data_IF_934599720193
#
_entry.id   IF_934599720193
#
_cell.length_a   1.000
_cell.length_b   1.000
_cell.length_c   1.000
_cell.angle_alpha   90.00
_cell.angle_beta   90.00
_cell.angle_gamma   90.00
#
_symmetry.space_group_name_H-M   'P 1'
#
loop_
_entity.id
_entity.type
_entity.pdbx_description
1 polymer ?
#
# COMPACT_ATOMS: atom_id res chain seq x y z
N UNK A 1 -35.19 -0.68 -6.70
CA UNK A 1 -35.29 -1.41 -5.85
C UNK A 1 -34.67 -1.36 -5.01
N UNK A 2 -35.26 -1.58 -3.26
CA UNK A 2 -34.31 -1.21 -2.40
C UNK A 2 -33.48 -2.71 -2.23
N UNK A 3 -31.90 -2.17 -2.22
CA UNK A 3 -31.30 -3.68 -1.85
C UNK A 3 -31.53 -4.57 -0.90
N UNK A 4 -32.02 -4.31 0.46
CA UNK A 4 -32.76 -5.12 1.31
C UNK A 4 -33.95 -6.22 0.57
N UNK A 5 -34.96 -5.79 -0.61
CA UNK A 5 -35.62 -6.12 -1.07
C UNK A 5 -35.05 -7.50 -1.86
N UNK A 6 -34.01 -6.57 -2.71
CA UNK A 6 -33.25 -7.84 -3.68
C UNK A 6 -32.51 -8.96 -3.07
N UNK A 7 -31.73 -8.71 -1.96
CA UNK A 7 -31.46 -9.46 -1.04
C UNK A 7 -32.31 -10.66 -0.77
N UNK A 8 -33.52 -10.01 -0.17
CA UNK A 8 -34.80 -10.85 0.07
C UNK A 8 -35.18 -12.08 -1.02
N UNK A 9 -34.80 -11.76 -1.82
CA UNK A 9 -35.79 -12.15 -2.98
C UNK A 9 -34.25 -13.67 -3.87
N UNK A 10 -33.55 -13.24 -3.87
CA UNK A 10 -31.93 -13.54 -4.23
C UNK A 10 -30.67 -13.02 -3.04
N UNK A 11 -30.57 -14.03 -2.19
CA UNK A 11 -29.46 -13.69 -0.93
C UNK A 11 -27.84 -13.55 -1.34
N UNK A 12 -27.70 -13.97 -2.80
CA UNK A 12 -26.26 -14.50 -3.63
C UNK A 12 -26.27 -12.91 -4.91
N UNK A 13 -27.13 -12.20 -4.69
CA UNK A 13 -27.05 -11.49 -5.58
C UNK A 13 -26.40 -10.34 -5.79
N UNK A 14 -25.33 -9.96 -5.96
CA UNK A 14 -24.74 -8.88 -6.10
C UNK A 14 -25.23 -7.45 -6.37
N UNK A 15 -25.00 -6.26 -5.41
CA UNK A 15 -25.58 -5.13 -5.59
C UNK A 15 -24.98 -4.03 -5.68
N UNK A 16 -25.29 -3.04 -6.47
CA UNK A 16 -24.73 -1.94 -6.81
C UNK A 16 -25.68 -0.71 -7.10
N UNK A 17 -25.59 0.24 -6.29
CA UNK A 17 -26.50 1.75 -6.60
C UNK A 17 -25.65 2.93 -6.74
N UNK A 18 -26.71 3.75 -7.24
CA UNK A 18 -26.30 5.21 -6.96
C UNK A 18 -26.03 5.83 -5.40
N UNK A 19 -26.63 5.35 -4.66
CA UNK A 19 -26.53 6.15 -3.20
C UNK A 19 -25.00 5.68 -2.32
N UNK A 20 -24.77 6.91 -1.75
CA UNK A 20 -23.58 6.87 -0.85
C UNK A 20 -23.65 5.79 0.34
N UNK A 21 -25.22 5.35 0.79
CA UNK A 21 -25.10 4.95 1.95
C UNK A 21 -25.52 3.28 1.91
N UNK A 22 -25.24 2.87 0.32
CA UNK A 22 -25.31 1.24 0.11
C UNK A 22 -23.86 1.07 -0.28
N UNK A 23 -23.06 -0.18 0.24
CA UNK A 23 -22.23 -0.84 -0.85
C UNK A 23 -22.02 -0.72 -2.33
N UNK A 24 -21.11 -0.59 -3.12
CA UNK A 24 -21.04 -0.62 -4.17
C UNK A 24 -21.62 0.64 -5.11
N UNK A 25 -21.32 1.89 -4.51
CA UNK A 25 -21.75 3.42 -4.93
C UNK A 25 -20.93 3.10 -6.49
N UNK A 26 -22.03 3.19 -7.80
CA UNK A 26 -21.99 3.03 -8.89
C UNK A 26 -22.12 4.89 -9.09
N UNK A 27 -20.86 5.61 -9.14
CA UNK A 27 -20.96 7.56 -9.60
C UNK A 27 -20.09 7.54 -10.38
N UNK A 28 -20.20 8.83 -11.11
CA UNK A 28 -19.32 9.34 -12.17
C UNK A 28 -18.10 9.92 -11.60
N UNK A 29 -17.97 10.48 -10.89
CA UNK A 29 -16.83 10.58 -9.53
C UNK A 29 -15.60 10.08 -9.57
N UNK A 30 -15.69 8.18 -9.92
CA UNK A 30 -14.77 7.85 -10.05
C UNK A 30 -13.79 7.71 -11.68
N UNK A 31 -14.91 8.43 -12.58
CA UNK A 31 -14.27 8.60 -13.72
C UNK A 31 -13.90 9.51 -14.56
N UNK A 32 -14.96 10.78 -14.13
CA UNK A 32 -14.89 11.71 -14.95
C UNK A 32 -13.44 13.22 -14.50
N UNK A 33 -13.07 12.90 -13.47
CA UNK A 33 -11.58 14.07 -13.15
C UNK A 33 -10.75 13.07 -14.10
N UNK A 34 -10.12 11.71 -13.91
CA UNK A 34 -8.96 11.69 -14.08
C UNK A 34 -9.23 10.88 -16.03
N UNK A 35 -10.35 11.19 -16.53
CA UNK A 35 -10.81 10.85 -18.14
C UNK A 35 -10.06 12.01 -18.32
N UNK A 36 -10.74 13.14 -18.01
CA UNK A 36 -10.50 14.81 -18.30
C UNK A 36 -9.19 14.62 -18.09
N UNK A 37 -8.19 14.56 -16.90
CA UNK A 37 -6.84 14.35 -16.39
C UNK A 37 -6.09 14.13 -17.76
N UNK A 38 -6.11 12.76 -18.36
CA UNK A 38 -5.51 12.25 -19.04
C UNK A 38 -5.73 12.91 -20.61
N UNK A 39 -6.92 13.11 -20.62
CA UNK A 39 -7.01 13.87 -21.91
C UNK A 39 -6.62 15.01 -22.46
N UNK A 40 -6.48 16.13 -21.32
CA UNK A 40 -6.09 17.33 -21.15
C UNK A 40 -4.91 17.25 -21.04
N UNK A 41 -3.86 16.46 -20.53
CA UNK A 41 -2.54 16.12 -20.71
C UNK A 41 -1.75 15.64 -22.07
N UNK A 42 -2.51 15.16 -22.87
CA UNK A 42 -2.14 14.76 -23.51
C UNK A 42 -2.67 15.42 -25.13
N UNK A 43 -3.76 16.78 -24.76
CA UNK A 43 -4.26 17.30 -26.02
C UNK A 43 -5.07 16.12 -26.58
N UNK A 44 -5.74 15.12 -26.09
CA UNK A 44 -6.73 14.67 -26.69
C UNK A 44 -7.76 15.66 -27.51
N UNK A 45 -7.99 15.54 -28.98
CA UNK A 45 -9.41 16.18 -29.17
C UNK A 45 -11.03 15.70 -29.06
N UNK A 46 -11.25 14.40 -28.64
CA UNK A 46 -12.26 14.00 -28.58
C UNK A 46 -11.80 12.52 -26.85
N UNK A 47 -12.94 12.43 -26.75
CA UNK A 47 -12.79 11.53 -25.94
C UNK A 47 -13.47 10.22 -26.12
N UNK A 48 -12.87 9.27 -26.77
CA UNK A 48 -12.75 7.97 -27.33
C UNK A 48 -13.66 6.73 -26.26
N UNK A 49 -14.18 6.14 -27.49
CA UNK A 49 -14.93 4.70 -26.40
C UNK A 49 -13.40 3.79 -25.98
N UNK A 50 -12.57 3.73 -26.79
CA UNK A 50 -10.80 3.19 -26.26
C UNK A 50 -10.53 3.75 -25.41
N UNK A 51 -10.81 5.66 -24.60
CA UNK A 51 -10.38 6.31 -23.22
C UNK A 51 -11.18 5.51 -22.54
N UNK A 52 -12.73 5.57 -22.39
CA UNK A 52 -13.58 5.04 -21.65
C UNK A 52 -13.48 3.65 -21.59
N UNK A 53 -13.04 2.98 -21.89
CA UNK A 53 -12.95 1.37 -21.96
C UNK A 53 -11.49 1.51 -21.24
N UNK A 54 -10.28 1.77 -21.27
CA UNK A 54 -9.17 2.00 -20.55
C UNK A 54 -9.63 2.61 -19.17
N UNK A 55 -10.39 3.74 -18.92
CA UNK A 55 -11.09 4.25 -17.47
C UNK A 55 -11.28 2.98 -16.78
N UNK A 56 -12.30 2.12 -17.94
CA UNK A 56 -13.13 1.10 -16.64
C UNK A 56 -12.39 -0.07 -16.26
N UNK A 57 -10.69 -0.58 -17.45
CA UNK A 57 -10.53 -1.29 -16.96
C UNK A 57 -9.00 -0.92 -15.64
N UNK A 58 -8.94 -0.02 -15.50
CA UNK A 58 -8.27 0.70 -14.70
C UNK A 58 -8.96 0.73 -13.40
N UNK A 59 -10.39 0.76 -13.20
CA UNK A 59 -10.97 0.97 -12.26
C UNK A 59 -11.41 -0.63 -11.84
N UNK A 60 -11.65 -1.41 -12.69
CA UNK A 60 -11.95 -2.94 -12.00
C UNK A 60 -10.28 -3.45 -11.76
N UNK A 61 -9.26 -3.09 -12.31
CA UNK A 61 -7.74 -3.50 -11.93
C UNK A 61 -7.76 -3.25 -10.19
N UNK A 62 -7.96 -1.43 -10.07
CA UNK A 62 -7.93 -1.69 -8.92
C UNK A 62 -8.53 -1.76 -7.75
N UNK A 63 -10.14 -1.89 -8.01
CA UNK A 63 -11.04 -2.72 -7.45
C UNK A 63 -10.36 -4.04 -6.74
N UNK A 64 -9.31 -4.61 -7.17
CA UNK A 64 -8.56 -6.28 -7.24
C UNK A 64 -7.57 -5.96 -6.39
N UNK A 65 -6.70 -4.83 -6.79
CA UNK A 65 -5.82 -4.89 -5.93
C UNK A 65 -5.60 -4.27 -4.37
N UNK A 66 -4.61 -4.40 -4.04
CA UNK A 66 -4.20 -4.76 -2.23
C UNK A 66 -4.27 -2.59 -2.12
N UNK A 67 -5.32 -2.48 -0.96
CA UNK A 67 -5.73 -1.65 -0.40
C UNK A 67 -4.54 -0.56 0.23
N UNK A 68 -3.41 0.59 0.07
CA UNK A 68 -3.14 1.40 0.44
C UNK A 68 -3.27 1.66 2.29
N UNK A 69 -2.25 1.75 2.55
CA UNK A 69 -2.99 2.23 4.30
C UNK A 69 -3.55 3.91 4.37
N UNK A 70 -3.24 4.85 3.30
CA UNK A 70 -4.09 5.98 3.15
C UNK A 70 -5.88 5.60 3.21
N UNK A 71 -6.21 4.58 2.00
CA UNK A 71 -7.52 4.16 1.80
C UNK A 71 -7.90 3.49 3.00
N UNK A 72 -7.53 2.55 3.50
CA UNK A 72 -7.58 1.88 5.11
C UNK A 72 -8.18 3.05 6.16
N UNK A 73 -7.26 3.92 6.46
CA UNK A 73 -6.92 4.84 7.79
C UNK A 73 -8.48 5.74 7.28
N UNK A 74 -8.85 5.92 5.91
CA UNK A 74 -9.78 6.99 5.32
C UNK A 74 -10.76 6.52 5.94
N UNK A 75 -11.44 5.19 5.64
CA UNK A 75 -12.28 4.19 5.92
C UNK A 75 -12.18 3.13 7.20
N UNK A 76 -11.57 3.63 8.24
CA UNK A 76 -11.25 2.85 9.00
C UNK A 76 -12.25 2.31 9.85
N UNK A 77 -12.36 0.83 10.04
CA UNK A 77 -13.28 0.35 10.61
C UNK A 77 -14.55 -0.58 9.55
N UNK A 78 -13.92 -0.32 8.24
CA UNK A 78 -14.68 -0.91 7.12
C UNK A 78 -13.43 -2.03 6.34
N UNK A 79 -13.65 -3.51 6.24
CA UNK A 79 -12.69 -4.29 5.57
C UNK A 79 -13.20 -4.71 4.15
N UNK A 80 -12.13 -3.32 3.54
CA UNK A 80 -12.04 -3.20 1.72
C UNK A 80 -11.42 -4.71 1.57
N UNK A 81 -12.09 -5.54 0.99
CA UNK A 81 -11.96 -6.64 0.10
C UNK A 81 -12.15 -7.00 -1.12
N UNK A 82 -11.75 -7.12 -1.91
CA UNK A 82 -12.38 -7.27 -3.45
C UNK A 82 -13.14 -8.98 -2.86
N UNK A 83 -14.96 -7.93 -2.91
CA UNK A 83 -16.00 -8.74 -2.87
C UNK A 83 -17.14 -8.62 -2.88
N UNK A 84 -18.18 -9.62 -2.56
CA UNK A 84 -19.99 -8.98 -3.04
C UNK A 84 -20.34 -7.47 -2.82
N UNK A 85 -19.25 -7.13 -1.33
CA UNK A 85 -19.91 -5.52 -0.78
C UNK A 85 -18.67 -4.76 -1.21
N UNK A 86 -17.49 -5.29 -2.08
CA UNK A 86 -16.59 -4.42 -2.35
C UNK A 86 -15.92 -4.78 -3.97
N UNK A 87 -16.55 -4.13 -4.71
CA UNK A 87 -16.57 -4.40 -6.62
C UNK A 87 -15.71 -3.02 -6.67
N UNK A 88 -15.97 -1.96 -6.57
CA UNK A 88 -15.62 -0.59 -7.11
C UNK A 88 -15.24 0.50 -5.98
N UNK A 89 -13.66 0.65 -6.56
CA UNK A 89 -13.03 1.66 -5.40
C UNK A 89 -13.73 2.69 -4.84
N UNK A 90 -13.71 2.82 -3.55
CA UNK A 90 -13.75 4.09 -3.36
C UNK A 90 -13.71 5.49 -4.09
N UNK A 91 -14.55 6.74 -4.01
CA UNK A 91 -14.59 8.20 -4.89
C UNK A 91 -13.45 8.79 -4.64
N UNK A 92 -12.96 8.57 -3.22
CA UNK A 92 -11.16 8.93 -2.34
C UNK A 92 -10.12 8.22 -2.60
N UNK A 93 -9.94 7.38 -3.57
CA UNK A 93 -9.27 6.70 -3.64
C UNK A 93 -7.97 7.39 -4.92
N UNK A 94 -6.86 7.44 -3.73
CA UNK A 94 -5.58 8.50 -4.67
C UNK A 94 -4.95 7.55 -5.27
N UNK A 95 -5.27 6.31 -5.50
CA UNK A 95 -4.69 5.45 -6.69
C UNK A 95 -5.28 6.09 -7.89
N UNK A 96 -6.39 6.05 -8.25
CA UNK A 96 -7.25 6.70 -9.11
C UNK A 96 -6.70 7.27 -10.41
N UNK A 97 -5.94 8.58 -9.61
CA UNK A 97 -5.73 9.26 -10.65
C UNK A 97 -4.41 8.85 -10.91
N UNK A 98 -3.71 7.79 -10.51
CA UNK A 98 -1.99 7.58 -11.06
C UNK A 98 -2.43 6.43 -11.92
N UNK A 99 -3.68 5.63 -11.95
CA UNK A 99 -3.78 4.85 -12.94
C UNK A 99 -4.30 4.87 -13.94
N UNK A 100 -5.65 5.85 -13.91
CA UNK A 100 -6.54 5.74 -15.06
C UNK A 100 -6.08 7.14 -16.05
N UNK A 101 -5.44 8.43 -15.60
CA UNK A 101 -5.05 9.32 -16.33
C UNK A 101 -4.08 8.81 -17.58
N UNK A 102 -2.83 8.44 -16.77
CA UNK A 102 -1.78 7.75 -17.68
C UNK A 102 -2.41 6.63 -18.61
N UNK A 103 -3.60 5.68 -18.31
CA UNK A 103 -4.05 4.33 -19.13
C UNK A 103 -5.02 5.34 -20.43
N UNK A 104 -5.84 6.34 -19.77
CA UNK A 104 -6.79 7.30 -20.56
C UNK A 104 -5.83 8.21 -21.67
N UNK A 105 -4.54 8.46 -21.63
CA UNK A 105 -3.32 9.55 -22.17
C UNK A 105 -3.30 8.47 -22.94
N UNK A 106 -2.64 7.47 -22.88
CA UNK A 106 -1.69 6.25 -23.94
C UNK A 106 -3.12 5.73 -24.53
N UNK A 107 -4.51 5.64 -24.17
CA UNK A 107 -5.50 5.02 -25.13
C UNK A 107 -5.77 6.07 -26.37
N UNK A 108 -5.89 7.53 -25.82
CA UNK A 108 -5.78 8.81 -26.58
C UNK A 108 -4.50 9.03 -28.13
N UNK A 109 -3.43 8.49 -27.20
CA UNK A 109 -2.49 8.32 -28.41
C UNK A 109 -2.67 6.96 -29.34
N UNK A 110 -3.26 6.14 -29.08
CA UNK A 110 -2.94 4.48 -29.34
C UNK A 110 -4.72 5.24 -30.82
N UNK A 111 -5.14 5.66 -30.50
CA UNK A 111 -6.45 6.13 -30.59
C UNK A 111 -6.24 7.48 -31.78
N UNK A 112 -5.04 7.58 -31.46
CA UNK A 112 -4.52 8.91 -32.83
C UNK A 112 -5.21 10.52 -32.54
N UNK A 113 -6.18 10.85 -31.59
CA UNK A 113 -6.75 11.74 -31.44
C UNK A 113 -5.40 12.44 -30.27
N UNK A 114 -4.61 12.17 -29.39
CA UNK A 114 -3.76 12.80 -29.13
C UNK A 114 -2.91 13.79 -29.35
N UNK A 115 -3.07 15.16 -29.44
CA UNK A 115 -1.86 15.98 -30.02
C UNK A 115 -0.78 16.43 -29.56
N UNK A 116 -0.79 16.15 -27.98
CA UNK A 116 0.65 15.93 -27.61
C UNK A 116 1.15 14.50 -27.19
N UNK A 117 1.29 13.93 -27.43
CA UNK A 117 1.37 12.30 -26.68
C UNK A 117 2.11 12.21 -26.02
N UNK A 118 2.10 11.51 -24.84
CA UNK A 118 2.73 11.50 -23.66
C UNK A 118 4.21 10.44 -23.96
N UNK A 119 5.47 10.62 -24.29
CA UNK A 119 6.44 9.98 -24.41
C UNK A 119 6.66 9.39 -23.41
N UNK A 120 7.43 9.86 -22.04
CA UNK A 120 7.42 9.21 -20.67
C UNK A 120 6.48 9.22 -20.04
N UNK A 121 6.19 7.89 -20.16
CA UNK A 121 4.75 7.57 -18.83
C UNK A 121 5.12 7.37 -17.47
N UNK A 122 6.28 7.14 -17.16
CA UNK A 122 7.03 6.80 -16.03
C UNK A 122 6.90 8.36 -15.37
N UNK A 123 7.57 9.07 -15.79
CA UNK A 123 7.70 10.60 -15.69
C UNK A 123 6.27 11.94 -15.58
N UNK A 124 5.40 11.32 -16.56
CA UNK A 124 3.93 11.54 -15.96
C UNK A 124 3.76 10.97 -14.85
N UNK A 125 3.50 9.86 -15.15
CA UNK A 125 3.11 9.15 -13.25
C UNK A 125 3.81 10.23 -12.32
N UNK A 126 4.77 10.32 -12.11
CA UNK A 126 5.85 10.66 -11.08
C UNK A 126 5.19 12.25 -10.74
N UNK A 127 4.90 12.64 -11.87
CA UNK A 127 4.53 14.48 -11.99
C UNK A 127 2.68 14.32 -11.64
N UNK A 128 2.04 13.13 -11.91
CA UNK A 128 0.86 13.03 -11.74
C UNK A 128 0.63 12.88 -9.72
N UNK A 129 1.68 11.87 -9.51
CA UNK A 129 1.73 11.71 -7.88
C UNK A 129 2.12 13.13 -6.99
N UNK A 130 2.40 13.95 -7.26
CA UNK A 130 2.58 15.53 -6.70
C UNK A 130 1.20 16.16 -6.25
N UNK A 131 0.05 15.75 -7.31
CA UNK A 131 -1.12 15.61 -6.95
C UNK A 131 -2.10 15.39 -5.95
N UNK A 132 -1.02 14.03 -5.56
CA UNK A 132 -1.74 13.16 -4.52
C UNK A 132 -1.47 13.50 -3.35
N UNK A 133 -0.12 13.41 -3.23
CA UNK A 133 1.03 13.59 -2.12
C UNK A 133 1.69 14.82 -1.94
N UNK A 134 0.89 16.13 -1.27
CA UNK A 134 1.31 16.95 -0.74
C UNK A 134 2.38 17.34 0.26
N UNK A 135 2.90 15.79 1.03
CA UNK A 135 3.89 15.47 2.10
C UNK A 135 4.88 14.75 1.38
N UNK A 136 4.89 14.11 0.01
CA UNK A 136 5.67 13.55 -0.73
C UNK A 136 6.55 13.85 -1.40
N UNK A 137 6.76 15.23 -1.36
CA UNK A 137 7.60 16.30 -2.42
C UNK A 137 8.76 16.77 -1.13
N UNK A 138 8.33 16.62 -0.05
CA UNK A 138 9.47 16.71 1.04
C UNK A 138 10.58 15.07 1.20
N UNK A 139 9.86 14.43 0.86
CA UNK A 139 10.83 13.11 1.12
C UNK A 139 11.26 12.66 -0.27
N UNK A 140 11.10 13.13 -1.22
CA UNK A 140 11.07 12.18 -2.44
C UNK A 140 12.84 12.31 -2.74
N UNK A 141 13.59 13.41 -2.48
CA UNK A 141 15.01 13.03 -2.65
C UNK A 141 15.24 12.58 -1.25
N UNK A 142 14.42 12.13 -0.15
CA UNK A 142 14.86 11.12 0.50
C UNK A 142 15.42 9.80 -0.06
N UNK A 143 14.08 9.47 -0.16
CA UNK A 143 13.43 7.88 -1.06
C UNK A 143 14.26 7.67 -2.31
N UNK A 144 15.07 8.82 -3.36
CA UNK A 144 15.59 8.54 -4.17
C UNK A 144 17.49 8.65 -4.01
N UNK A 145 17.59 9.07 -3.00
CA UNK A 145 18.93 8.66 -2.47
C UNK A 145 18.68 7.54 -1.72
N UNK A 146 17.82 7.32 -1.20
CA UNK A 146 17.68 5.14 -0.70
C UNK A 146 17.73 4.76 -1.59
N UNK A 147 16.95 4.66 -2.65
CA UNK A 147 16.82 3.92 -3.90
C UNK A 147 18.58 3.59 -4.60
N UNK A 148 19.15 4.98 -4.81
CA UNK A 148 20.56 4.95 -5.22
C UNK A 148 21.42 4.19 -4.56
N UNK A 149 21.13 4.17 -3.47
CA UNK A 149 22.09 3.36 -2.51
C UNK A 149 22.72 1.61 -3.22
N UNK A 150 23.58 0.82 -2.56
CA UNK A 150 23.72 -0.67 -2.72
C UNK A 150 22.55 -0.91 -1.85
N UNK A 151 22.46 -2.40 -2.10
CA UNK A 151 21.33 -2.93 -1.21
C UNK A 151 21.83 -3.50 -0.02
N UNK A 152 23.09 -3.64 -0.06
CA UNK A 152 23.59 -4.07 1.41
C UNK A 152 24.16 -3.09 2.24
N UNK A 153 23.55 -1.64 1.84
CA UNK A 153 23.44 -0.30 2.83
C UNK A 153 22.19 -0.07 2.93
N UNK A 154 20.87 -1.06 2.60
CA UNK A 154 19.38 -0.06 2.67
C UNK A 154 19.00 -1.05 4.08
N UNK A 155 19.62 -1.38 5.11
CA UNK A 155 19.06 -2.56 5.99
C UNK A 155 18.56 -1.69 7.15
N UNK A 156 17.32 -1.77 7.44
CA UNK A 156 16.32 -1.53 7.99
C UNK A 156 15.80 -2.32 9.14
N UNK A 157 15.91 -1.80 10.35
CA UNK A 157 15.18 -2.80 11.56
C UNK A 157 14.32 -2.47 12.09
N UNK A 158 12.66 -3.57 11.96
CA UNK A 158 11.57 -2.96 12.49
C UNK A 158 11.61 -3.79 13.92
N UNK A 159 11.69 -2.91 14.43
CA UNK A 159 11.37 -3.10 16.22
C UNK A 159 10.47 -4.29 16.39
N UNK A 160 8.99 -3.41 15.99
CA UNK A 160 7.78 -3.73 16.14
C UNK A 160 7.43 -4.84 15.03
N UNK A 161 8.51 -5.94 14.94
CA UNK A 161 8.34 -6.76 13.69
C UNK A 161 6.71 -7.85 13.58
N UNK A 162 6.41 -8.16 14.51
CA UNK A 162 4.85 -8.27 14.51
C UNK A 162 3.53 -7.14 14.45
N UNK A 163 4.11 -6.39 14.50
CA UNK A 163 2.91 -5.45 14.39
C UNK A 163 2.28 -5.53 12.83
N UNK A 164 0.92 -5.43 12.83
CA UNK A 164 0.83 -5.35 11.29
C UNK A 164 1.28 -4.13 10.29
N UNK A 165 1.13 -3.02 11.19
CA UNK A 165 1.81 -1.17 10.47
C UNK A 165 3.13 -1.46 10.00
N UNK A 166 4.03 -2.50 10.92
CA UNK A 166 5.51 -2.37 10.25
C UNK A 166 5.53 -3.34 9.69
N UNK A 167 4.52 -4.46 9.44
CA UNK A 167 4.90 -5.51 8.24
C UNK A 167 4.80 -4.80 7.02
N UNK A 168 3.40 -4.05 7.04
CA UNK A 168 2.91 -3.20 5.89
C UNK A 168 4.31 -2.11 5.35
N UNK A 169 4.68 -1.88 6.65
CA UNK A 169 6.06 -0.83 5.77
C UNK A 169 7.13 -1.41 5.79
N UNK A 170 7.40 -2.46 5.84
CA UNK A 170 8.33 -3.18 5.34
C UNK A 170 8.25 -3.86 4.00
N UNK A 171 6.68 -4.38 3.51
CA UNK A 171 6.17 -4.81 2.34
C UNK A 171 6.51 -3.28 1.00
N UNK A 172 5.94 -2.11 1.69
CA UNK A 172 6.01 -0.94 0.77
C UNK A 172 7.90 -0.79 0.56
N UNK A 173 8.46 -0.91 1.51
CA UNK A 173 9.69 -1.03 1.47
C UNK A 173 10.65 -1.59 0.33
N UNK A 174 10.58 -2.98 0.37
CA UNK A 174 10.81 -3.47 -0.42
C UNK A 174 10.20 -3.44 -2.11
N UNK A 175 9.05 -3.43 -2.04
CA UNK A 175 8.00 -2.96 -3.63
C UNK A 175 8.89 -1.69 -4.26
N UNK A 176 9.40 -0.45 -3.24
CA UNK A 176 10.04 0.54 -3.46
C UNK A 176 11.34 0.58 -3.71
N UNK A 177 12.08 -0.83 -3.38
CA UNK A 177 13.00 -1.02 -3.21
C UNK A 177 14.27 0.19 -2.49
N UNK A 178 13.53 0.62 -1.47
CA UNK A 178 14.05 1.84 -0.60
C UNK A 178 14.72 1.14 0.66
N UNK A 179 14.41 -0.39 1.06
CA UNK A 179 15.03 -0.79 2.05
C UNK A 179 15.22 -2.43 2.10
N UNK A 180 16.07 -2.89 2.99
CA UNK A 180 16.15 -4.42 3.14
C UNK A 180 15.99 -4.94 4.76
N UNK A 181 14.54 -5.21 4.96
CA UNK A 181 13.76 -5.00 6.35
C UNK A 181 14.33 -6.05 6.71
N UNK A 182 14.48 -5.78 8.34
CA UNK A 182 15.12 -6.97 9.38
C UNK A 182 13.59 -6.78 10.19
N UNK A 183 13.10 -7.88 10.29
CA UNK A 183 11.83 -8.18 11.37
C UNK A 183 12.13 -8.79 12.75
N UNK A 184 12.49 -8.02 13.65
CA UNK A 184 12.43 -8.31 15.19
C UNK A 184 11.10 -9.07 15.18
N UNK A 185 11.04 -10.20 15.91
CA UNK A 185 9.84 -10.90 16.49
C UNK A 185 9.85 -11.96 16.41
N UNK A 186 9.21 -13.11 16.72
CA UNK A 186 8.55 -14.16 16.69
C UNK A 186 8.15 -14.94 15.08
N UNK A 187 9.19 -15.53 14.49
CA UNK A 187 8.80 -16.35 13.23
C UNK A 187 7.72 -16.69 12.89
N UNK A 188 7.26 -17.51 13.65
CA UNK A 188 5.93 -17.96 13.55
C UNK A 188 5.11 -17.03 13.96
N UNK A 189 5.21 -15.86 14.66
CA UNK A 189 3.77 -15.11 14.33
C UNK A 189 3.63 -14.29 13.52
N UNK A 190 5.04 -13.87 13.18
CA UNK A 190 5.44 -12.49 11.69
C UNK A 190 4.88 -13.39 10.68
N UNK A 191 5.15 -14.55 10.35
CA UNK A 191 4.62 -15.67 9.07
C UNK A 191 3.03 -15.99 9.26
N UNK A 192 2.33 -15.91 10.64
CA UNK A 192 0.78 -16.40 10.59
C UNK A 192 0.21 -14.95 10.05
N UNK A 193 1.08 -13.36 10.76
CA UNK A 193 0.37 -12.23 10.33
C UNK A 193 0.74 -11.89 8.88
N UNK A 194 1.56 -12.09 8.37
CA UNK A 194 1.66 -12.19 6.94
C UNK A 194 0.64 -12.27 6.08
N UNK A 195 0.79 -13.84 6.40
CA UNK A 195 -0.27 -14.80 5.39
C UNK A 195 -1.57 -13.50 5.90
N UNK A 196 -1.95 -13.58 6.97
CA UNK A 196 -3.54 -12.76 7.50
C UNK A 196 -3.60 -11.60 6.75
N UNK A 197 -2.66 -10.97 6.59
CA UNK A 197 -2.77 -9.19 6.49
C UNK A 197 -2.93 -9.54 4.49
N UNK A 198 -2.36 -10.71 3.81
CA UNK A 198 -2.48 -11.05 2.53
C UNK A 198 -0.60 -10.58 1.52
N UNK A 199 0.28 -10.02 2.62
CA UNK A 199 1.51 -9.62 2.06
C UNK A 199 2.19 -10.66 1.23
N UNK A 200 2.86 -9.97 0.47
CA UNK A 200 3.78 -10.91 -0.32
C UNK A 200 5.26 -11.29 -0.31
N UNK A 201 5.83 -10.22 0.39
CA UNK A 201 7.24 -10.54 0.87
C UNK A 201 7.77 -12.36 1.76
N UNK A 202 8.24 -12.49 1.83
CA UNK A 202 9.02 -14.18 1.78
C UNK A 202 9.91 -13.68 3.05
N UNK A 203 9.90 -14.22 4.30
CA UNK A 203 11.20 -14.93 5.49
C UNK A 203 12.21 -15.37 4.96
N UNK A 204 13.28 -15.00 5.16
CA UNK A 204 14.51 -15.34 4.45
C UNK A 204 14.94 -15.03 2.91
N UNK A 205 13.93 -14.60 2.24
CA UNK A 205 14.39 -14.24 0.56
C UNK A 205 14.58 -13.02 0.70
N UNK A 206 13.21 -12.34 1.09
CA UNK A 206 13.15 -10.73 0.94
C UNK A 206 13.46 -9.92 2.36
N UNK A 207 13.11 -10.76 3.31
CA UNK A 207 13.30 -9.82 4.93
C UNK A 207 14.05 -10.85 5.59
N UNK A 208 14.68 -10.68 6.35
CA UNK A 208 15.31 -10.93 7.52
C UNK A 208 14.37 -11.11 8.68
N UNK A 209 15.24 -11.66 9.24
CA UNK A 209 14.20 -12.29 10.68
C UNK A 209 14.84 -12.38 12.02
N UNK A 210 15.31 -11.55 12.76
CA UNK A 210 15.61 -11.41 13.78
C UNK A 210 14.88 -11.95 15.24
N UNK A 211 15.08 -13.54 15.38
CA UNK A 211 14.25 -14.04 16.42
C UNK A 211 14.83 -13.66 18.00
N UNK A 212 14.01 -12.69 18.89
CA UNK A 212 14.72 -12.64 20.19
C UNK A 212 14.74 -13.51 21.32
N UNK A 213 14.03 -14.74 20.87
CA UNK A 213 13.46 -15.76 21.71
C UNK A 213 15.21 -17.02 21.32
N UNK A 214 15.90 -16.78 20.05
CA UNK A 214 16.58 -17.85 19.89
C UNK A 214 17.94 -17.05 19.27
N UNK A 215 18.43 -16.23 19.61
CA UNK A 215 19.53 -15.17 18.67
C UNK A 215 21.16 -15.51 19.98
N UNK A 216 22.20 -16.14 19.11
CA UNK A 216 23.26 -16.86 19.65
C UNK A 216 23.88 -15.13 20.21
N UNK A 217 23.42 -14.00 20.13
CA UNK A 217 23.84 -12.36 21.00
C UNK A 217 23.16 -12.34 21.71
N UNK A 218 21.84 -13.02 22.21
CA UNK A 218 21.70 -12.57 23.47
C UNK A 218 21.90 -12.59 24.61
N UNK A 219 23.32 -13.12 24.73
CA UNK A 219 24.44 -12.81 25.49
C UNK A 219 24.99 -11.83 26.29
N UNK A 220 25.58 -11.24 24.85
CA UNK A 220 25.94 -10.03 25.04
C UNK A 220 24.93 -8.85 24.99
N UNK A 221 24.29 -8.77 24.87
CA UNK A 221 22.53 -7.83 24.80
C UNK A 221 21.96 -8.07 26.42
N UNK A 222 22.45 -8.86 27.17
CA UNK A 222 21.62 -8.91 28.35
C UNK A 222 22.81 -8.34 29.65
N UNK A 223 23.93 -8.94 28.71
CA UNK A 223 24.93 -8.45 29.48
C UNK A 223 25.34 -6.92 29.98
N UNK A 224 25.28 -6.35 28.22
CA UNK A 224 25.20 -4.77 27.81
C UNK A 224 24.37 -4.51 28.18
N UNK A 225 22.99 -4.62 28.63
CA UNK A 225 22.17 -4.08 29.00
C UNK A 225 22.40 -3.73 30.76
N UNK A 226 22.43 -4.43 31.34
CA UNK A 226 22.98 -4.93 32.87
C UNK A 226 23.82 -4.06 32.95
N UNK A 227 25.01 -3.74 32.33
CA UNK A 227 26.38 -2.83 32.62
C UNK A 227 25.60 -1.52 32.84
N UNK A 228 25.03 -1.37 31.79
CA UNK A 228 24.03 0.64 31.61
C UNK A 228 22.48 0.58 32.90
N UNK A 229 22.34 -0.22 33.22
CA UNK A 229 20.98 -0.69 34.21
C UNK A 229 21.54 -0.97 35.32
N UNK A 230 22.35 -1.84 35.92
CA UNK A 230 23.10 -2.52 37.53
C UNK A 230 22.84 -1.04 38.30
N UNK A 231 23.13 0.01 38.22
CA UNK A 231 22.94 1.38 38.96
C UNK A 231 21.68 1.38 39.36
N UNK A 232 20.59 1.63 38.90
CA UNK A 232 19.10 1.43 38.54
C UNK A 232 18.27 0.55 39.40
N UNK A 233 19.12 -0.46 39.83
CA UNK A 233 18.32 -1.91 40.46
C UNK A 233 18.42 -2.77 39.07
N UNK A 234 18.80 -2.75 38.28
CA UNK A 234 18.50 -3.87 37.14
C UNK A 234 19.40 -5.48 37.47
N UNK A 235 18.70 -6.47 38.07
CA UNK A 235 19.53 -7.99 38.35
C UNK A 235 20.29 -7.90 36.74
N UNK A 236 20.82 -9.36 37.08
CA UNK A 236 21.14 -9.89 35.61
C UNK A 236 19.55 -10.62 35.16
N UNK A 237 18.22 -11.20 36.08
CA UNK A 237 17.39 -11.88 35.49
C UNK A 237 16.27 -10.68 35.04
N UNK A 238 16.40 -9.25 35.66
CA UNK A 238 15.54 -8.51 35.10
C UNK A 238 16.20 -8.53 33.88
N UNK A 239 17.52 -7.85 33.50
CA UNK A 239 18.32 -7.61 32.29
C UNK A 239 17.92 -8.83 31.42
N UNK A 240 18.08 -10.25 31.68
CA UNK A 240 17.36 -11.03 30.69
C UNK A 240 16.10 -10.99 30.54
N UNK A 241 15.02 -10.78 31.16
CA UNK A 241 13.71 -10.55 31.13
C UNK A 241 13.54 -9.35 30.26
N UNK A 242 14.39 -7.95 30.56
CA UNK A 242 13.90 -6.80 29.83
C UNK A 242 14.51 -7.22 28.20
N UNK A 243 15.28 -7.44 27.87
CA UNK A 243 16.24 -8.17 26.28
C UNK A 243 15.04 -8.85 25.93
N UNK A 244 14.16 -9.93 26.86
CA UNK A 244 13.10 -10.53 25.27
C UNK A 244 11.77 -9.97 25.91
N UNK A 245 11.51 -9.45 26.59
CA UNK A 245 10.09 -8.42 26.58
C UNK A 245 9.87 -7.64 25.75
N UNK A 246 10.88 -6.36 26.34
CA UNK A 246 10.99 -5.55 24.91
C UNK A 246 11.36 -5.05 24.09
N UNK A 247 10.16 -5.77 22.76
CA UNK A 247 10.47 -5.18 21.51
C UNK A 247 10.64 -4.12 21.09
N UNK A 248 10.19 -3.11 22.48
CA UNK A 248 10.56 -1.79 21.98
C UNK A 248 11.68 -0.68 22.50
#
# INVERSE_FOLDING_TARGET
IRPELAKAVRPDCIIATGRSDYPNQVNNVLCFPYIFRGALDCGATKITEAMKLACVRQIADLAKADISEEVASAYAGKELTFGPDYLIPTPFDSRLILKIAPAVAKAAAESGVATRPIADMEAYKETLSRFVYQTGMLMRPVINAAKALPDAQKRVAYADGEDERALRAAQMAIDDKIAQPILIGRPAVIAARIAKAGLRMQLGKDVEVCNPEDDPRFRQYWERYHQLMKRDGATPEVAKAAVRRSNT
#
